data_IF_619477357369
#
_entry.id   IF_619477357369
#
_cell.length_a   1.000
_cell.length_b   1.000
_cell.length_c   1.000
_cell.angle_alpha   90.00
_cell.angle_beta   90.00
_cell.angle_gamma   90.00
#
_symmetry.space_group_name_H-M   'P 1'
#
loop_
_entity.id
_entity.type
_entity.pdbx_description
1 polymer ?
#
# COMPACT_ATOMS: atom_id res chain seq x y z
N UNK A 1 15.15 20.97 -20.72
CA UNK A 1 13.58 21.07 -21.04
C UNK A 1 13.57 22.07 -21.90
N UNK A 2 12.30 22.38 -22.44
CA UNK A 2 11.61 23.62 -23.55
C UNK A 2 12.05 24.62 -22.60
N UNK A 3 11.69 25.41 -21.62
CA UNK A 3 11.69 26.04 -20.47
C UNK A 3 13.20 27.34 -20.91
N UNK A 4 14.14 25.95 -20.71
CA UNK A 4 15.70 26.02 -20.84
C UNK A 4 16.09 26.57 -22.01
N UNK A 5 15.48 25.50 -22.70
CA UNK A 5 16.22 26.56 -24.23
C UNK A 5 15.59 27.56 -24.12
N UNK A 6 14.00 28.14 -24.31
CA UNK A 6 13.63 29.75 -24.24
C UNK A 6 14.21 30.59 -23.69
N UNK A 7 14.78 30.57 -22.22
CA UNK A 7 15.14 31.28 -21.50
C UNK A 7 16.93 31.25 -22.13
N UNK A 8 17.82 30.15 -23.14
CA UNK A 8 18.98 30.83 -23.20
C UNK A 8 18.89 31.59 -24.75
N UNK A 9 17.83 31.10 -25.60
CA UNK A 9 17.60 31.61 -26.64
C UNK A 9 16.66 33.10 -26.59
N UNK A 10 16.55 33.48 -25.43
CA UNK A 10 15.69 34.95 -25.26
C UNK A 10 14.19 34.61 -26.04
N UNK A 11 13.64 33.74 -26.30
CA UNK A 11 12.49 33.37 -27.13
C UNK A 11 11.47 33.24 -25.94
N UNK A 12 10.19 33.25 -26.33
CA UNK A 12 8.82 32.97 -25.86
C UNK A 12 8.57 34.14 -24.60
N UNK A 13 8.53 34.00 -23.08
CA UNK A 13 8.11 34.56 -22.12
C UNK A 13 9.14 35.71 -21.89
N UNK A 14 10.69 35.32 -22.57
CA UNK A 14 11.85 36.18 -22.23
C UNK A 14 11.94 36.97 -23.72
N UNK A 15 11.28 37.47 -24.43
CA UNK A 15 11.99 38.37 -25.61
C UNK A 15 11.45 39.55 -25.11
N UNK A 16 10.59 39.99 -24.29
CA UNK A 16 10.06 41.33 -24.01
C UNK A 16 10.66 41.92 -22.63
N UNK A 17 11.73 41.25 -22.06
CA UNK A 17 12.31 41.37 -21.00
C UNK A 17 13.78 42.11 -20.97
N UNK A 18 14.28 43.12 -19.82
CA UNK A 18 15.35 43.49 -20.21
C UNK A 18 16.70 42.57 -20.35
N UNK A 19 16.21 41.27 -20.01
CA UNK A 19 17.22 39.88 -20.24
C UNK A 19 17.51 39.54 -22.10
N UNK A 20 16.40 40.24 -22.66
CA UNK A 20 16.49 39.95 -24.36
C UNK A 20 18.33 40.60 -24.60
N UNK A 21 18.32 41.45 -23.85
CA UNK A 21 19.52 42.04 -24.45
C UNK A 21 20.58 41.28 -24.11
N UNK A 22 20.91 40.65 -23.48
CA UNK A 22 22.38 39.96 -23.34
C UNK A 22 21.85 37.97 -24.30
N UNK A 23 21.76 38.39 -25.24
CA UNK A 23 21.33 37.38 -25.92
C UNK A 23 22.27 37.64 -26.91
N UNK A 24 23.50 37.02 -27.42
CA UNK A 24 24.70 37.03 -28.12
C UNK A 24 24.30 36.34 -29.43
N UNK A 25 23.58 36.89 -30.65
CA UNK A 25 23.43 36.40 -31.90
C UNK A 25 24.51 35.56 -32.27
N UNK A 26 24.03 34.60 -32.50
CA UNK A 26 24.92 33.00 -33.24
C UNK A 26 25.84 32.05 -32.15
N UNK A 27 25.64 32.19 -31.21
CA UNK A 27 26.45 31.68 -30.00
C UNK A 27 25.60 30.94 -29.56
N UNK A 28 24.24 30.24 -30.23
CA UNK A 28 23.39 29.44 -29.06
C UNK A 28 23.78 27.98 -30.56
N UNK A 29 24.24 27.16 -30.07
CA UNK A 29 23.87 25.65 -30.87
C UNK A 29 23.42 24.62 -30.02
N UNK A 30 22.45 24.05 -30.90
CA UNK A 30 21.70 22.79 -30.27
C UNK A 30 22.22 21.87 -30.62
N UNK A 31 22.65 21.00 -29.92
CA UNK A 31 22.60 19.42 -30.56
C UNK A 31 21.37 18.21 -30.13
N UNK A 32 21.59 17.82 -31.11
CA UNK A 32 20.20 16.12 -30.30
C UNK A 32 18.52 16.70 -30.33
N UNK A 33 17.87 16.18 -30.16
CA UNK A 33 16.41 16.54 -29.74
C UNK A 33 16.33 16.84 -28.24
N UNK A 34 15.49 17.82 -27.90
CA UNK A 34 14.43 17.99 -26.71
C UNK A 34 14.07 17.03 -26.28
N UNK A 35 14.01 16.27 -25.20
CA UNK A 35 13.48 14.78 -25.01
C UNK A 35 12.19 15.60 -24.63
N UNK A 36 11.42 15.43 -25.37
CA UNK A 36 9.75 15.79 -25.43
C UNK A 36 9.32 15.07 -23.70
N UNK A 37 9.33 15.79 -22.60
CA UNK A 37 8.70 15.70 -21.41
C UNK A 37 7.52 14.75 -21.19
N UNK A 38 8.29 13.55 -20.64
CA UNK A 38 6.60 12.56 -21.12
C UNK A 38 5.85 12.96 -19.98
N UNK A 39 4.87 13.74 -20.41
CA UNK A 39 3.54 13.85 -19.36
C UNK A 39 3.46 12.36 -18.88
N UNK A 40 3.19 11.49 -19.96
CA UNK A 40 2.21 10.56 -19.69
C UNK A 40 2.94 9.40 -19.06
N UNK A 41 4.38 10.03 -18.43
CA UNK A 41 4.53 8.79 -17.34
C UNK A 41 4.74 9.19 -15.92
N UNK A 42 4.40 10.13 -15.87
CA UNK A 42 4.50 11.10 -14.54
C UNK A 42 3.25 10.46 -13.94
N UNK A 43 3.07 9.45 -12.76
CA UNK A 43 2.57 8.73 -11.71
C UNK A 43 1.53 9.74 -11.06
N UNK A 44 -0.24 9.35 -12.16
CA UNK A 44 -1.27 10.06 -11.32
C UNK A 44 -1.58 9.46 -10.25
N UNK A 45 -1.45 10.53 -9.01
CA UNK A 45 -2.06 10.10 -7.32
C UNK A 45 -3.03 9.66 -7.44
N UNK A 46 -4.11 10.17 -8.37
CA UNK A 46 -5.50 9.95 -8.65
C UNK A 46 -5.73 8.82 -9.15
N UNK A 47 -5.30 8.57 -10.01
CA UNK A 47 -5.19 7.10 -10.98
C UNK A 47 -4.56 6.16 -9.77
N UNK A 48 -3.64 6.10 -9.19
CA UNK A 48 -3.24 5.66 -7.93
C UNK A 48 -4.04 5.39 -7.22
N UNK A 49 -4.79 6.17 -6.68
CA UNK A 49 -5.81 6.02 -5.75
C UNK A 49 -7.08 5.42 -5.69
N UNK A 50 -7.63 5.69 -7.01
CA UNK A 50 -8.85 4.71 -7.98
C UNK A 50 -8.01 3.50 -8.29
N UNK A 51 -6.90 2.73 -8.33
CA UNK A 51 -6.53 1.22 -8.68
C UNK A 51 -6.55 0.95 -6.64
N UNK A 52 -6.32 1.40 -6.06
CA UNK A 52 -6.10 1.04 -4.13
C UNK A 52 -7.71 1.08 -4.11
N UNK A 53 -8.60 1.90 -4.43
CA UNK A 53 -9.87 2.07 -3.89
C UNK A 53 -10.57 0.39 -4.66
N UNK A 54 -9.79 0.10 -5.86
CA UNK A 54 -10.89 -0.58 -6.35
C UNK A 54 -9.95 -2.42 -6.21
N UNK A 55 -9.39 -2.44 -5.11
CA UNK A 55 -9.13 -3.51 -4.23
C UNK A 55 -7.88 -4.13 -4.94
N UNK A 56 -7.06 -3.40 -6.04
CA UNK A 56 -6.08 -4.28 -7.00
C UNK A 56 -5.09 -4.41 -5.95
N UNK A 57 -4.23 -5.65 -6.34
CA UNK A 57 -2.76 -5.79 -5.45
C UNK A 57 -2.07 -4.92 -6.17
N UNK A 58 -0.47 -4.46 -5.45
CA UNK A 58 0.35 -4.22 -5.96
C UNK A 58 0.86 -4.72 -7.04
N UNK A 59 0.65 -6.01 -6.94
CA UNK A 59 1.60 -6.56 -8.65
C UNK A 59 0.63 -6.21 -9.65
N UNK A 60 -0.87 -6.14 -9.66
CA UNK A 60 -1.82 -5.76 -10.59
C UNK A 60 -1.19 -4.20 -10.94
N UNK A 61 -1.22 -3.32 -9.90
CA UNK A 61 -0.79 -1.84 -10.25
C UNK A 61 0.25 -1.52 -10.79
N UNK A 62 1.43 -2.35 -10.66
CA UNK A 62 2.78 -2.36 -10.75
C UNK A 62 2.85 -2.67 -12.39
N UNK A 63 1.54 -3.84 -12.75
CA UNK A 63 2.12 -4.27 -13.90
C UNK A 63 1.31 -3.12 -15.07
N UNK A 64 0.50 -2.67 -14.38
CA UNK A 64 -0.40 -1.84 -15.62
C UNK A 64 0.39 -0.65 -15.40
N UNK A 65 1.24 0.01 -14.39
CA UNK A 65 2.30 1.42 -14.82
C UNK A 65 3.29 0.20 -13.79
N UNK A 66 4.64 0.45 -14.56
CA UNK A 66 5.92 -0.09 -13.98
C UNK A 66 6.38 0.52 -12.97
N UNK A 67 6.14 2.15 -13.18
CA UNK A 67 6.63 3.37 -12.28
C UNK A 67 6.33 3.12 -11.25
N UNK A 68 4.99 2.45 -10.65
CA UNK A 68 4.36 2.44 -9.30
C UNK A 68 5.20 1.75 -8.44
N UNK A 69 6.42 0.80 -8.87
CA UNK A 69 7.37 -0.02 -8.38
C UNK A 69 7.83 0.71 -7.65
N UNK A 70 8.36 1.85 -7.34
CA UNK A 70 9.29 2.80 -6.77
C UNK A 70 8.50 3.30 -5.33
N UNK A 71 7.09 3.17 -5.96
CA UNK A 71 5.98 3.76 -4.55
C UNK A 71 5.57 3.07 -4.00
N UNK A 72 5.79 1.80 -3.57
CA UNK A 72 4.93 0.13 -2.89
C UNK A 72 4.35 0.54 -1.53
N UNK A 73 5.53 1.57 -0.97
CA UNK A 73 5.52 1.49 0.50
C UNK A 73 4.04 2.95 0.90
N UNK A 74 4.14 3.31 -0.53
CA UNK A 74 3.25 4.42 -0.05
C UNK A 74 1.98 4.23 -0.74
N UNK A 75 1.79 2.98 -1.31
CA UNK A 75 0.17 2.35 -2.27
C UNK A 75 0.17 1.43 -0.76
N UNK A 76 0.48 1.22 0.26
CA UNK A 76 0.38 0.34 1.33
C UNK A 76 -0.21 1.37 2.01
N UNK A 77 0.30 2.85 2.51
CA UNK A 77 0.04 3.21 3.31
C UNK A 77 -1.00 4.06 3.02
N UNK A 78 -1.47 4.12 1.85
CA UNK A 78 -2.87 4.60 1.24
C UNK A 78 -3.90 3.43 1.59
N UNK A 79 -3.48 2.40 1.54
CA UNK A 79 -4.38 0.90 1.42
C UNK A 79 -4.92 1.52 2.99
N UNK A 80 -3.89 1.40 3.86
CA UNK A 80 -3.78 1.00 5.38
C UNK A 80 -5.27 2.47 5.55
N UNK A 81 -4.85 3.54 5.01
CA UNK A 81 -5.35 5.08 5.69
C UNK A 81 -6.96 4.64 4.60
N UNK A 82 -6.88 4.20 3.78
CA UNK A 82 -8.22 4.27 3.33
C UNK A 82 -9.38 2.79 4.24
N UNK A 83 -8.30 1.86 4.53
CA UNK A 83 -9.17 0.44 4.84
C UNK A 83 -9.77 0.97 6.14
N UNK A 84 -8.85 1.91 7.13
CA UNK A 84 -9.09 2.12 8.35
C UNK A 84 -10.54 3.25 8.68
N UNK A 85 -10.12 4.33 7.25
CA UNK A 85 -11.73 4.97 7.35
C UNK A 85 -13.05 4.43 7.18
N UNK A 86 -13.15 3.24 6.17
CA UNK A 86 -13.72 2.28 6.35
C UNK A 86 -14.04 1.48 6.93
N UNK A 87 -13.40 0.99 7.96
CA UNK A 87 -13.71 -0.07 8.68
C UNK A 87 -14.04 0.75 10.74
N UNK A 88 -13.52 1.84 10.16
CA UNK A 88 -13.45 2.65 11.62
C UNK A 88 -15.36 3.05 11.73
N UNK A 89 -16.12 2.77 10.68
CA UNK A 89 -17.45 3.54 11.10
C UNK A 89 -18.26 2.34 11.05
N UNK A 90 -18.14 0.89 10.64
CA UNK A 90 -18.95 -0.07 10.82
C UNK A 90 -18.63 -0.61 11.93
N UNK A 91 -19.52 -1.71 11.91
CA UNK A 91 -19.07 -2.75 13.27
C UNK A 91 -18.69 -4.52 12.42
N UNK A 92 -17.60 -4.78 12.98
CA UNK A 92 -17.04 -5.99 12.16
C UNK A 92 -17.99 -6.97 12.06
N UNK A 93 -18.43 -7.64 10.89
CA UNK A 93 -19.40 -9.31 10.87
C UNK A 93 -18.06 -10.11 11.78
N UNK A 94 -18.03 -10.49 12.75
CA UNK A 94 -17.45 -11.84 13.42
C UNK A 94 -17.33 -12.84 13.51
N UNK A 95 -16.91 -14.17 12.82
CA UNK A 95 -17.24 -15.42 12.86
C UNK A 95 -16.26 -16.22 13.62
N UNK A 96 -15.97 -16.54 14.67
CA UNK A 96 -15.09 -17.25 15.23
C UNK A 96 -15.44 -18.87 15.53
N UNK A 97 -14.20 -19.30 14.95
CA UNK A 97 -13.97 -20.75 14.82
C UNK A 97 -12.96 -21.36 15.67
N UNK A 98 -13.49 -22.53 16.41
CA UNK A 98 -12.01 -22.95 17.31
C UNK A 98 -11.92 -24.41 16.70
N UNK A 99 -10.70 -24.96 16.10
CA UNK A 99 -10.64 -26.36 15.62
C UNK A 99 -10.01 -26.86 16.71
N UNK A 100 -10.14 -27.89 17.67
CA UNK A 100 -9.36 -28.91 18.45
C UNK A 100 -9.20 -30.36 17.75
N UNK A 101 -8.41 -30.73 18.04
CA UNK A 101 -7.66 -32.72 18.22
C UNK A 101 -6.67 -32.76 18.07
N UNK A 102 -5.99 -33.78 17.63
CA UNK A 102 -4.71 -34.42 17.59
C UNK A 102 -3.84 -34.00 16.63
N UNK A 103 -2.57 -33.79 16.64
CA UNK A 103 -1.96 -33.31 15.32
C UNK A 103 -2.19 -34.53 14.64
N UNK A 104 -1.90 -33.86 13.02
CA UNK A 104 -2.14 -34.47 11.82
C UNK A 104 -3.85 -35.14 11.48
N UNK A 105 -5.02 -34.51 12.29
CA UNK A 105 -6.05 -34.58 11.87
C UNK A 105 -6.59 -33.50 10.72
N UNK A 106 -5.59 -32.75 10.20
CA UNK A 106 -6.45 -32.30 9.14
C UNK A 106 -6.76 -30.47 9.29
N UNK A 107 -6.61 -30.33 10.58
CA UNK A 107 -7.31 -28.84 11.09
C UNK A 107 -6.98 -27.53 10.15
N UNK A 108 -6.02 -27.10 10.07
CA UNK A 108 -5.35 -25.97 9.15
C UNK A 108 -5.38 -26.34 7.56
N UNK A 109 -5.71 -28.09 7.56
CA UNK A 109 -5.60 -28.21 5.86
C UNK A 109 -7.14 -27.92 5.64
N UNK A 110 -8.01 -28.18 6.40
CA UNK A 110 -9.37 -27.78 6.41
C UNK A 110 -9.38 -26.39 6.09
N UNK A 111 -9.10 -25.57 6.62
CA UNK A 111 -8.75 -24.02 6.50
C UNK A 111 -8.80 -23.20 5.23
N UNK A 112 -7.40 -24.51 4.53
CA UNK A 112 -7.10 -24.31 3.28
C UNK A 112 -7.88 -24.42 2.07
N UNK A 113 -8.66 -25.77 2.72
CA UNK A 113 -9.81 -26.18 1.44
C UNK A 113 -11.40 -24.85 1.57
N UNK A 114 -11.45 -24.34 2.30
CA UNK A 114 -12.39 -23.76 2.65
C UNK A 114 -11.59 -22.25 2.19
N UNK A 115 -10.51 -21.64 1.78
CA UNK A 115 -10.81 -20.14 1.68
C UNK A 115 -9.29 -20.34 0.91
N UNK A 116 -9.68 -18.86 -0.29
CA UNK A 116 -7.87 -19.15 -0.71
C UNK A 116 -6.89 -18.54 -0.14
N UNK A 117 -5.64 -19.31 -0.52
CA UNK A 117 -4.68 -18.98 0.31
C UNK A 117 -4.35 -17.54 1.04
N UNK A 118 -4.74 -16.18 -0.54
CA UNK A 118 -4.44 -14.89 0.16
C UNK A 118 -5.69 -14.26 0.97
N UNK A 119 -6.08 -15.00 0.91
CA UNK A 119 -7.27 -14.41 1.86
C UNK A 119 -7.41 -14.58 3.77
N UNK A 120 -6.42 -15.89 3.69
CA UNK A 120 -5.57 -16.15 4.99
C UNK A 120 -4.65 -15.31 5.72
N UNK A 121 -4.65 -14.41 6.67
CA UNK A 121 -3.47 -14.55 7.27
C UNK A 121 -2.94 -15.33 8.75
N UNK A 122 -2.17 -15.41 8.88
CA UNK A 122 -1.43 -16.76 9.60
C UNK A 122 -1.23 -16.32 11.35
N UNK A 123 -1.19 -16.15 11.98
CA UNK A 123 -0.49 -15.86 12.86
C UNK A 123 0.16 -16.87 13.71
N UNK A 124 1.45 -17.08 13.83
CA UNK A 124 2.23 -18.17 14.14
C UNK A 124 3.31 -17.34 15.15
N UNK A 125 3.33 -16.50 15.28
CA UNK A 125 4.11 -15.90 16.12
C UNK A 125 3.48 -15.14 17.63
N UNK A 126 3.45 -15.39 18.69
CA UNK A 126 2.70 -14.26 19.52
C UNK A 126 3.68 -13.68 20.19
N UNK A 127 4.47 -13.37 20.22
CA UNK A 127 5.42 -12.68 20.30
C UNK A 127 5.86 -12.29 22.25
N UNK A 128 5.56 -13.56 22.76
CA UNK A 128 6.10 -13.76 23.99
C UNK A 128 5.24 -12.34 25.02
N UNK A 129 6.64 -11.87 25.77
CA UNK A 129 6.96 -10.59 26.37
C UNK A 129 6.23 -9.26 25.54
N UNK A 130 5.84 -9.58 24.63
CA UNK A 130 6.34 -8.19 23.47
C UNK A 130 4.68 -8.24 22.87
N UNK A 131 3.97 -9.36 22.94
CA UNK A 131 2.74 -9.17 22.56
C UNK A 131 2.72 -9.76 20.96
N UNK A 132 1.35 -10.17 20.82
CA UNK A 132 1.35 -10.24 19.14
C UNK A 132 1.29 -9.26 18.25
N UNK A 133 2.06 -9.66 16.94
CA UNK A 133 2.29 -8.99 16.16
C UNK A 133 1.71 -9.08 14.92
N UNK A 134 0.61 -8.42 14.13
CA UNK A 134 -0.41 -8.35 13.27
C UNK A 134 0.45 -8.75 11.72
N UNK A 135 2.28 -7.92 11.62
CA UNK A 135 2.59 -7.19 10.80
C UNK A 135 2.08 -7.47 8.94
N UNK A 136 1.90 -9.03 8.85
CA UNK A 136 1.42 -9.73 8.12
C UNK A 136 -0.41 -9.76 7.56
N UNK A 137 -0.61 -8.87 8.39
CA UNK A 137 -2.08 -8.23 8.37
C UNK A 137 -1.88 -7.27 6.93
N UNK A 138 -2.71 -7.46 5.97
CA UNK A 138 -3.02 -6.39 5.16
C UNK A 138 -4.95 -6.44 4.58
N UNK A 139 -5.81 -6.77 5.66
CA UNK A 139 -7.18 -6.65 5.66
C UNK A 139 -7.70 -8.12 4.53
N UNK A 140 -6.59 -8.83 5.30
CA UNK A 140 -7.43 -10.46 4.96
C UNK A 140 -9.07 -10.59 5.64
N UNK A 141 -9.74 -11.11 4.94
CA UNK A 141 -11.14 -11.37 5.89
C UNK A 141 -10.73 -12.76 6.72
N UNK A 142 -9.79 -13.67 6.50
CA UNK A 142 -9.48 -14.60 7.35
C UNK A 142 -8.30 -15.08 8.76
N UNK A 143 -8.73 -14.40 9.72
CA UNK A 143 -7.27 -14.65 10.80
C UNK A 143 -7.69 -15.83 11.37
N UNK A 144 -6.07 -16.45 11.23
CA UNK A 144 -5.73 -17.59 11.51
C UNK A 144 -4.99 -17.92 13.13
N UNK A 145 -5.42 -18.49 13.94
CA UNK A 145 -4.50 -17.98 15.20
C UNK A 145 -3.58 -19.89 15.07
N UNK A 146 -2.73 -20.15 14.87
CA UNK A 146 -2.36 -21.72 14.81
C UNK A 146 -1.23 -22.07 15.76
N UNK A 147 -1.52 -23.59 16.25
CA UNK A 147 -0.99 -23.81 17.31
C UNK A 147 -1.40 -23.01 18.72
N UNK A 148 -2.28 -22.11 18.58
CA UNK A 148 -2.86 -21.53 20.08
C UNK A 148 -3.20 -22.40 20.90
N UNK A 149 -2.30 -22.08 22.26
CA UNK A 149 -2.66 -22.11 23.48
C UNK A 149 -2.65 -21.47 24.75
N UNK A 150 -3.66 -20.81 24.68
CA UNK A 150 -3.73 -19.27 25.46
C UNK A 150 -2.28 -18.52 26.07
N UNK A 151 -1.27 -18.46 24.58
CA UNK A 151 -0.30 -17.39 24.48
C UNK A 151 -0.46 -15.67 24.73
N UNK A 152 -1.84 -15.83 23.84
CA UNK A 152 -2.77 -14.04 24.19
C UNK A 152 -3.38 -13.68 25.30
N UNK A 153 -3.41 -12.71 26.28
CA UNK A 153 -3.71 -12.70 27.25
C UNK A 153 -5.47 -12.54 26.93
N UNK A 154 -6.33 -13.18 28.10
CA UNK A 154 -7.72 -13.41 27.66
C UNK A 154 -8.18 -12.26 27.46
N UNK A 155 -7.86 -10.88 27.87
CA UNK A 155 -8.27 -9.30 27.40
C UNK A 155 -7.69 -9.11 26.34
N UNK A 156 -6.52 -9.38 25.41
CA UNK A 156 -6.76 -9.08 24.61
C UNK A 156 -7.29 -10.21 23.46
N UNK A 157 -7.93 -10.73 23.44
CA UNK A 157 -8.05 -11.98 22.76
C UNK A 157 -10.08 -11.72 22.27
N UNK A 158 -10.29 -11.15 23.43
CA UNK A 158 -11.79 -10.66 23.42
C UNK A 158 -11.73 -9.41 22.76
N UNK A 159 -10.76 -8.79 22.42
CA UNK A 159 -10.82 -7.41 21.89
C UNK A 159 -10.46 -7.86 20.20
N UNK A 160 -9.73 -8.95 19.87
CA UNK A 160 -9.63 -9.57 18.90
C UNK A 160 -10.76 -10.44 18.11
N UNK A 161 -11.49 -10.70 19.00
CA UNK A 161 -12.69 -11.64 19.12
C UNK A 161 -14.30 -10.41 18.59
N UNK A 162 -13.91 -9.19 19.10
CA UNK A 162 -15.50 -8.78 19.60
C UNK A 162 -15.76 -8.05 18.42
N UNK A 163 -16.96 -7.48 18.14
CA UNK A 163 -17.56 -6.64 16.74
C UNK A 163 -16.75 -5.63 16.50
N UNK A 164 -16.98 -4.93 17.62
CA UNK A 164 -16.03 -3.27 17.29
C UNK A 164 -15.07 -3.09 16.59
N UNK A 165 -14.89 -2.11 15.89
CA UNK A 165 -13.61 -1.34 15.43
C UNK A 165 -12.46 -1.55 16.01
N UNK A 166 -11.30 -2.19 16.02
CA UNK A 166 -9.81 -2.57 16.69
C UNK A 166 -9.16 -2.45 15.60
N UNK A 167 -7.88 -1.73 15.98
CA UNK A 167 -6.46 -1.28 15.42
C UNK A 167 -5.65 -2.68 15.93
N UNK A 168 -5.26 -3.45 14.88
CA UNK A 168 -4.40 -4.55 15.77
C UNK A 168 -2.66 -4.07 15.44
N UNK A 169 -1.89 -4.05 16.45
CA UNK A 169 -0.48 -3.89 16.83
C UNK A 169 0.28 -4.01 16.26
N UNK A 170 1.12 -3.74 14.95
CA UNK A 170 2.23 -3.84 14.28
C UNK A 170 3.34 -2.89 14.46
N UNK A 171 4.34 -3.43 14.28
CA UNK A 171 6.27 -3.12 14.27
C UNK A 171 6.15 -1.59 14.02
N UNK A 172 5.50 -1.37 12.97
CA UNK A 172 5.50 0.17 12.23
C UNK A 172 4.61 0.99 12.45
N UNK A 173 3.55 0.44 12.36
CA UNK A 173 2.39 1.12 12.37
C UNK A 173 0.68 -0.02 12.56
N UNK A 174 -0.32 0.21 12.96
CA UNK A 174 -1.22 -0.36 13.62
C UNK A 174 -2.12 -0.41 12.12
N UNK A 175 -2.32 -1.55 12.33
CA UNK A 175 -3.51 -2.41 11.17
C UNK A 175 -5.02 -2.54 11.73
N UNK A 176 -5.97 -2.12 10.82
CA UNK A 176 -6.89 -1.95 10.82
C UNK A 176 -7.96 -2.79 10.02
#
# INVERSE_FOLDING_TARGET
>A
SAANRDYITKSGKWADTKKAETSVEGTFLEFGDIPTEAEEDSPSMYALMGCVEQGMTNAEIIRQKPSYAFRIKGIDEMRDTLQAERYMKENRAVQVLYFYGDSGTGKTRSIFASHNPEDICRITDYGGKNGTKFDSYHGQPVLVFEEFHSQIPIAAMLNYLDIYPLQLPARYHDRT
#
